data_IF_138495871990
#
_entry.id   IF_138495871990
#
_cell.length_a   1.000
_cell.length_b   1.000
_cell.length_c   1.000
_cell.angle_alpha   90.00
_cell.angle_beta   90.00
_cell.angle_gamma   90.00
#
_symmetry.space_group_name_H-M   'P 1'
#
loop_
_entity.id
_entity.type
_entity.pdbx_description
1 polymer ?
#
# COMPACT_ATOMS: atom_id res chain seq x y z
N UNK A 1 -24.99 4.67 2.79
CA UNK A 1 -24.86 5.47 1.77
C UNK A 1 -23.91 5.51 1.13
N UNK A 2 -23.61 4.73 0.02
CA UNK A 2 -22.76 4.75 -0.64
C UNK A 2 -22.23 5.20 -1.35
N UNK A 3 -21.72 6.05 -1.21
CA UNK A 3 -21.25 7.04 -2.89
C UNK A 3 -20.14 6.02 -3.04
N UNK A 4 -20.86 6.12 -4.54
CA UNK A 4 -19.75 5.91 -5.75
C UNK A 4 -19.16 6.39 -6.66
N UNK A 5 -18.04 7.05 -6.00
CA UNK A 5 -16.95 7.61 -5.91
C UNK A 5 -15.97 6.68 -7.65
N UNK A 6 -16.06 7.24 -8.82
CA UNK A 6 -15.15 6.66 -9.45
C UNK A 6 -13.64 6.46 -8.80
N UNK A 7 -13.30 5.50 -9.22
CA UNK A 7 -12.01 5.51 -9.24
C UNK A 7 -10.83 6.34 -8.00
N UNK A 8 -10.93 5.74 -6.44
CA UNK A 8 -10.27 7.20 -6.29
C UNK A 8 -9.18 6.27 -5.45
N UNK A 9 -7.90 6.60 -6.80
CA UNK A 9 -6.73 6.41 -6.10
C UNK A 9 -6.31 6.67 -5.12
N UNK A 10 -5.37 6.36 -3.90
CA UNK A 10 -5.12 7.36 -3.01
C UNK A 10 -5.03 9.15 -3.25
N UNK A 11 -6.04 9.49 -2.52
CA UNK A 11 -6.34 10.73 -2.77
C UNK A 11 -5.48 11.73 -1.77
N UNK A 12 -4.41 12.52 -2.10
CA UNK A 12 -3.73 13.40 -1.52
C UNK A 12 -3.99 14.62 -1.15
N UNK A 13 -4.33 14.92 0.12
CA UNK A 13 -4.62 16.09 0.40
C UNK A 13 -3.78 17.49 0.94
N UNK A 14 -3.54 18.39 0.02
CA UNK A 14 -2.45 19.67 0.59
C UNK A 14 -3.16 20.97 1.27
N UNK A 15 -2.63 21.07 2.60
CA UNK A 15 -3.01 22.23 3.11
C UNK A 15 -1.57 23.01 2.95
N UNK A 16 -1.57 23.93 2.20
CA UNK A 16 -1.34 24.98 1.79
C UNK A 16 -1.04 26.30 3.21
N UNK A 17 0.18 26.39 4.00
CA UNK A 17 0.07 27.71 4.51
C UNK A 17 0.69 28.71 3.57
N UNK A 18 -0.54 29.24 3.12
CA UNK A 18 -0.10 30.67 2.02
C UNK A 18 0.65 32.11 3.06
N UNK A 19 1.92 32.19 2.10
CA UNK A 19 2.03 33.47 2.00
C UNK A 19 3.27 34.22 1.23
N UNK A 20 2.69 34.15 -0.24
CA UNK A 20 3.40 35.16 -1.13
C UNK A 20 4.67 35.45 -0.84
N UNK A 21 5.98 33.97 -1.68
CA UNK A 21 6.69 34.65 -2.27
C UNK A 21 7.57 33.71 -2.68
N UNK A 22 7.47 33.16 -3.94
CA UNK A 22 8.43 31.95 -4.56
C UNK A 22 9.71 31.95 -4.38
N UNK A 23 9.81 30.96 -2.89
CA UNK A 23 10.36 30.08 -2.30
C UNK A 23 10.29 28.80 -3.04
N UNK A 24 11.22 27.71 -2.85
CA UNK A 24 11.71 26.97 -2.91
C UNK A 24 10.40 26.04 -2.26
N UNK A 25 9.47 25.33 -3.18
CA UNK A 25 8.41 24.94 -2.46
C UNK A 25 8.62 23.67 -1.48
N UNK A 26 8.20 24.62 0.06
CA UNK A 26 8.31 23.60 1.11
C UNK A 26 6.68 22.98 1.34
N UNK A 27 6.69 21.54 1.70
CA UNK A 27 4.81 21.06 1.10
C UNK A 27 4.61 21.05 3.04
N UNK A 28 3.60 21.56 3.66
CA UNK A 28 3.59 21.82 4.65
C UNK A 28 3.18 21.03 5.41
N UNK A 29 1.73 20.18 4.84
CA UNK A 29 1.40 18.91 5.33
C UNK A 29 0.41 18.05 4.04
N UNK A 30 1.09 16.72 4.13
CA UNK A 30 0.75 16.04 3.16
C UNK A 30 -0.35 14.80 3.78
N UNK A 31 -1.28 14.88 3.38
CA UNK A 31 -1.96 13.38 3.83
C UNK A 31 -2.83 12.64 2.81
N UNK A 32 -2.73 11.37 2.79
CA UNK A 32 -2.65 10.36 1.72
C UNK A 32 -3.18 8.96 2.52
N UNK A 33 -4.60 8.68 1.86
CA UNK A 33 -5.64 8.23 2.41
C UNK A 33 -5.53 6.78 1.05
N UNK A 34 -5.10 5.35 1.71
CA UNK A 34 -4.67 4.19 0.94
C UNK A 34 -6.10 3.28 1.15
N UNK A 35 -6.61 2.44 0.60
CA UNK A 35 -7.42 1.93 0.62
C UNK A 35 -7.13 0.63 0.82
N UNK A 36 -7.77 -0.50 2.00
CA UNK A 36 -7.85 -1.83 2.21
C UNK A 36 -8.63 -1.96 0.88
N UNK A 37 -8.38 -3.82 0.45
CA UNK A 37 -8.76 -4.52 -0.33
C UNK A 37 -9.35 -5.79 0.23
N UNK A 38 -10.14 -6.34 -0.39
CA UNK A 38 -10.77 -7.85 -0.62
C UNK A 38 -10.16 -8.46 -1.84
N UNK A 39 -9.71 -9.55 -1.97
CA UNK A 39 -9.12 -10.76 -3.04
C UNK A 39 -10.54 -11.65 -2.68
N UNK A 40 -11.18 -11.54 -4.49
CA UNK A 40 -12.12 -13.10 -4.33
C UNK A 40 -11.39 -13.88 -4.57
N UNK A 41 -10.60 -13.78 -5.29
CA UNK A 41 -9.86 -15.26 -6.28
C UNK A 41 -8.56 -14.41 -6.57
N UNK A 42 -7.67 -15.90 -7.06
CA UNK A 42 -6.34 -15.78 -7.88
C UNK A 42 -5.27 -15.58 -6.67
N UNK A 43 -5.54 -15.49 -5.01
CA UNK A 43 -4.48 -15.61 -4.51
C UNK A 43 -3.45 -16.46 -4.54
N UNK A 44 -1.83 -15.91 -4.66
CA UNK A 44 -1.01 -17.40 -4.71
C UNK A 44 -0.49 -16.80 -6.10
N UNK A 45 -1.35 -16.72 -7.24
CA UNK A 45 -0.79 -16.84 -8.88
C UNK A 45 0.00 -15.41 -8.80
N UNK A 46 -0.32 -14.58 -7.72
CA UNK A 46 0.81 -13.18 -7.52
C UNK A 46 2.33 -13.55 -7.61
N UNK A 47 2.69 -14.44 -6.74
CA UNK A 47 3.67 -14.97 -6.62
C UNK A 47 4.62 -15.30 -7.99
N UNK A 48 6.30 -14.67 -7.77
CA UNK A 48 7.13 -14.53 -8.69
C UNK A 48 6.73 -16.00 -9.28
N UNK A 49 7.31 -17.09 -8.24
CA UNK A 49 7.13 -18.62 -8.75
C UNK A 49 6.14 -19.34 -9.56
N UNK A 50 4.76 -18.45 -9.04
CA UNK A 50 4.11 -18.95 -10.25
C UNK A 50 3.96 -18.15 -11.68
N UNK A 51 3.82 -17.06 -11.91
CA UNK A 51 3.61 -16.20 -12.79
C UNK A 51 5.20 -15.90 -13.63
N UNK A 52 6.06 -16.94 -13.24
CA UNK A 52 7.36 -16.72 -14.03
C UNK A 52 7.40 -17.53 -14.83
N UNK A 53 6.48 -18.52 -14.83
CA UNK A 53 5.83 -20.18 -15.37
C UNK A 53 4.93 -19.92 -16.14
N UNK A 54 3.89 -19.22 -15.55
CA UNK A 54 2.51 -19.35 -16.61
C UNK A 54 2.15 -17.65 -16.06
N UNK A 55 1.29 -17.02 -16.47
CA UNK A 55 0.56 -15.95 -16.16
C UNK A 55 -0.37 -16.40 -15.14
N UNK A 56 -0.10 -14.77 -14.28
CA UNK A 56 -1.56 -15.24 -12.68
C UNK A 56 -1.89 -14.31 -12.91
N UNK A 57 -3.51 -14.29 -12.42
CA UNK A 57 -4.34 -12.92 -11.93
C UNK A 57 -5.28 -13.72 -10.65
N UNK A 58 -5.68 -12.30 -10.75
CA UNK A 58 -6.26 -11.91 -8.81
C UNK A 58 -6.98 -10.65 -9.53
N UNK A 59 -8.42 -11.30 -8.89
CA UNK A 59 -9.52 -10.36 -8.57
C UNK A 59 -9.73 -9.69 -7.01
N UNK A 60 -9.77 -8.58 -7.12
CA UNK A 60 -10.08 -8.33 -6.03
C UNK A 60 -11.00 -6.66 -6.05
N UNK A 61 -11.40 -5.87 -4.84
CA UNK A 61 -11.77 -4.73 -4.86
C UNK A 61 -11.32 -3.99 -3.73
N UNK A 62 -11.39 -2.94 -3.87
CA UNK A 62 -10.90 -1.92 -2.83
C UNK A 62 -12.55 -1.52 -1.34
N UNK A 63 -12.16 -1.50 -0.50
CA UNK A 63 -13.23 -1.59 0.30
C UNK A 63 -12.62 -0.33 0.85
N UNK A 64 -14.34 0.66 1.98
CA UNK A 64 -14.37 1.44 2.69
C UNK A 64 -13.40 1.62 4.14
N UNK A 65 -12.23 1.14 3.94
CA UNK A 65 -11.86 1.11 4.96
C UNK A 65 -10.11 1.65 4.94
N UNK A 66 -9.64 2.34 5.25
CA UNK A 66 -8.10 2.56 4.63
C UNK A 66 -7.46 2.96 5.68
N UNK A 67 -5.94 3.01 5.33
CA UNK A 67 -4.30 3.54 5.89
C UNK A 67 -4.10 4.90 5.57
N UNK A 68 -4.54 5.83 6.32
CA UNK A 68 -4.21 7.38 6.67
C UNK A 68 -2.70 7.64 6.65
N UNK A 69 -1.73 8.05 6.23
CA UNK A 69 -0.27 8.51 6.37
C UNK A 69 -0.22 9.90 6.15
N UNK A 70 0.05 10.38 7.15
CA UNK A 70 0.68 11.76 7.13
C UNK A 70 1.77 12.14 6.90
N UNK A 71 2.49 13.53 6.59
CA UNK A 71 3.91 13.45 6.22
C UNK A 71 4.00 14.77 6.53
N UNK A 72 5.29 15.66 6.93
CA UNK A 72 5.43 17.17 6.77
C UNK A 72 7.02 17.06 7.47
N UNK A 73 7.46 18.19 7.15
CA UNK A 73 8.94 18.47 7.89
C UNK A 73 8.50 18.18 9.09
N UNK A 74 9.60 17.88 10.21
CA UNK A 74 9.78 17.82 11.53
C UNK A 74 10.17 19.34 11.81
N UNK A 75 9.68 19.84 13.12
CA UNK A 75 10.39 21.18 13.38
C UNK A 75 11.62 20.94 14.31
N UNK A 76 12.86 21.69 13.86
CA UNK A 76 13.52 21.67 14.70
C UNK A 76 14.11 21.78 16.13
N UNK A 77 12.90 22.60 16.81
CA UNK A 77 12.18 22.82 17.78
C UNK A 77 12.59 21.21 19.02
N UNK A 78 12.22 20.29 18.07
CA UNK A 78 12.56 18.80 18.85
C UNK A 78 13.79 18.75 18.68
N UNK A 79 14.43 17.50 19.90
CA UNK A 79 15.55 17.08 20.12
C UNK A 79 15.84 16.08 18.76
N UNK A 80 14.78 14.88 18.27
CA UNK A 80 14.95 14.03 17.10
C UNK A 80 14.83 15.23 16.18
N UNK A 81 15.49 14.33 14.98
CA UNK A 81 14.92 14.82 13.16
C UNK A 81 14.33 14.31 12.81
N UNK A 82 14.03 12.94 13.65
CA UNK A 82 12.81 11.98 12.78
C UNK A 82 11.99 11.65 13.50
N UNK A 83 10.57 11.71 13.58
CA UNK A 83 9.76 11.13 14.24
C UNK A 83 8.72 10.09 13.49
N UNK A 84 8.43 8.65 13.72
CA UNK A 84 7.28 7.98 12.97
C UNK A 84 6.64 7.33 13.98
N UNK A 85 5.80 7.94 13.88
CA UNK A 85 4.06 7.43 14.78
C UNK A 85 3.38 6.41 14.51
N UNK A 86 2.91 5.26 14.68
CA UNK A 86 2.18 3.77 13.77
C UNK A 86 1.64 3.23 15.32
N UNK A 87 2.14 1.78 15.50
CA UNK A 87 1.35 1.40 16.61
C UNK A 87 2.54 1.76 18.12
N UNK A 88 3.54 2.26 17.62
CA UNK A 88 4.95 2.80 18.24
C UNK A 88 5.13 4.03 17.82
N UNK A 89 6.14 4.96 19.01
CA UNK A 89 6.82 5.96 18.23
C UNK A 89 7.95 5.46 18.48
N UNK A 90 8.55 5.98 17.40
CA UNK A 90 9.85 5.87 17.27
C UNK A 90 10.11 7.60 16.99
N UNK A 91 11.64 7.87 17.71
CA UNK A 91 12.00 8.77 18.00
C UNK A 91 13.73 8.47 17.45
N UNK A 92 14.01 8.89 16.39
CA UNK A 92 15.74 8.44 16.14
C UNK A 92 16.32 9.75 15.45
N UNK A 93 17.85 9.90 15.12
CA UNK A 93 18.83 10.69 14.91
C UNK A 93 18.93 10.57 13.12
N UNK A 94 18.93 8.97 12.71
CA UNK A 94 19.08 8.98 11.28
C UNK A 94 18.22 7.94 10.95
N UNK A 95 17.93 8.06 9.41
CA UNK A 95 17.12 6.81 8.60
C UNK A 95 17.70 5.52 8.98
N UNK A 96 18.99 4.73 9.19
CA UNK A 96 19.38 3.62 9.86
C UNK A 96 18.86 3.33 10.85
N UNK A 97 18.41 4.18 11.68
CA UNK A 97 18.01 3.69 13.00
C UNK A 97 16.43 3.37 13.05
N UNK A 98 15.22 3.96 11.96
CA UNK A 98 14.42 2.87 12.45
C UNK A 98 13.69 1.88 12.17
N UNK A 99 13.16 1.14 13.09
CA UNK A 99 12.70 0.10 13.27
C UNK A 99 11.83 -0.40 12.02
N UNK A 100 11.07 0.48 11.85
CA UNK A 100 9.79 0.37 11.23
C UNK A 100 10.55 0.09 9.57
N UNK A 101 10.57 -0.90 9.07
CA UNK A 101 11.89 -1.35 8.13
C UNK A 101 11.17 -1.00 6.52
N UNK A 102 9.62 -0.67 5.98
CA UNK A 102 9.19 -0.46 5.39
C UNK A 102 9.35 1.32 5.14
N UNK A 103 9.34 1.75 6.26
CA UNK A 103 9.39 3.39 6.58
C UNK A 103 10.93 3.76 6.32
N UNK A 104 11.68 3.05 7.06
CA UNK A 104 12.71 3.30 6.74
C UNK A 104 13.37 3.14 4.55
N UNK A 105 13.27 1.82 4.41
CA UNK A 105 13.12 1.68 3.19
C UNK A 105 12.75 2.90 2.09
N UNK A 106 11.75 3.22 2.45
CA UNK A 106 10.55 4.40 1.45
C UNK A 106 11.76 5.72 1.41
N UNK A 107 12.05 6.42 3.14
CA UNK A 107 12.45 6.86 2.95
C UNK A 107 13.95 7.20 1.89
N UNK A 108 14.85 6.15 2.34
CA UNK A 108 16.15 5.65 1.70
C UNK A 108 15.81 5.55 0.09
N UNK A 109 14.95 4.81 -0.39
CA UNK A 109 14.49 4.82 -2.04
C UNK A 109 14.20 5.77 -2.42
N UNK A 110 13.57 7.28 -1.80
CA UNK A 110 13.19 8.29 -2.45
C UNK A 110 14.21 9.69 -1.91
N UNK A 111 15.21 8.84 -1.06
CA UNK A 111 16.78 10.20 -0.27
C UNK A 111 16.01 11.79 0.24
N UNK A 112 14.70 10.64 1.20
CA UNK A 112 13.96 12.25 1.94
C UNK A 112 15.19 11.94 3.18
N UNK A 113 15.37 13.55 3.48
CA UNK A 113 16.73 13.74 4.17
C UNK A 113 16.11 14.20 5.75
N UNK A 114 16.55 14.26 6.49
CA UNK A 114 15.83 14.79 8.51
C UNK A 114 15.75 16.52 7.76
N UNK A 115 14.94 17.40 8.94
CA UNK A 115 13.77 16.73 9.69
C UNK A 115 12.64 16.34 8.78
N UNK A 116 12.25 15.06 9.59
CA UNK A 116 11.00 14.47 8.67
C UNK A 116 10.05 13.86 9.98
N UNK A 117 8.64 13.88 9.63
CA UNK A 117 7.83 13.40 10.86
C UNK A 117 6.68 12.38 9.94
N UNK A 118 6.27 11.65 10.20
CA UNK A 118 5.56 10.56 9.68
C UNK A 118 4.75 9.67 10.34
N UNK A 119 3.16 9.89 10.52
CA UNK A 119 2.30 9.42 11.07
C UNK A 119 0.99 8.76 10.72
N UNK A 120 1.20 7.09 11.02
CA UNK A 120 -0.01 6.29 10.70
C UNK A 120 -1.45 6.29 11.35
N UNK A 121 -2.76 6.38 10.51
CA UNK A 121 -3.76 5.96 11.79
C UNK A 121 -4.20 5.30 10.44
N UNK A 122 -5.31 3.47 11.02
CA UNK A 122 -5.48 2.96 10.11
C UNK A 122 -6.93 2.42 10.75
N UNK A 123 -8.25 2.51 10.07
CA UNK A 123 -9.62 1.82 10.15
C UNK A 123 -9.46 0.60 10.61
N UNK A 124 -8.38 -0.27 10.78
CA UNK A 124 -8.99 -1.37 10.73
C UNK A 124 -7.12 -2.15 11.53
N UNK A 125 -6.79 -3.24 12.66
CA UNK A 125 -5.75 -3.14 12.90
C UNK A 125 -4.80 -4.18 11.80
N UNK A 126 -3.58 -3.65 12.36
CA UNK A 126 -2.59 -4.75 11.46
C UNK A 126 -3.10 -6.06 10.87
N UNK A 127 -2.01 -7.09 10.38
CA UNK A 127 -2.22 -8.60 9.98
C UNK A 127 -4.11 -8.78 9.87
N UNK A 128 -4.34 -8.08 9.45
CA UNK A 128 -6.07 -8.71 8.92
C UNK A 128 -6.51 -9.40 7.99
N UNK A 129 -5.46 -9.50 7.15
CA UNK A 129 -5.38 -10.36 5.66
C UNK A 129 -5.82 -9.42 4.73
N UNK A 130 -5.95 -8.01 5.22
CA UNK A 130 -7.10 -7.09 3.83
C UNK A 130 -5.62 -6.28 3.26
N UNK A 131 -4.64 -6.58 3.07
CA UNK A 131 -3.57 -5.68 2.68
C UNK A 131 -2.98 -4.75 3.16
N UNK A 132 -3.08 -4.84 4.57
CA UNK A 132 -3.14 -3.62 5.28
C UNK A 132 -1.34 -2.93 5.52
N UNK A 133 -0.52 -3.41 5.03
CA UNK A 133 1.03 -3.52 5.29
C UNK A 133 1.20 -2.34 3.13
N UNK A 134 0.75 -3.46 2.99
CA UNK A 134 0.89 -3.04 1.23
C UNK A 134 0.12 -1.29 1.47
N UNK A 135 -0.80 -1.15 1.67
CA UNK A 135 -1.58 0.12 2.06
C UNK A 135 -0.61 0.87 2.77
N UNK A 136 -0.34 0.58 3.78
CA UNK A 136 1.15 1.39 4.18
C UNK A 136 1.94 1.76 3.58
N UNK A 137 2.52 0.86 2.87
CA UNK A 137 3.71 1.32 1.57
C UNK A 137 3.64 2.49 0.41
N UNK A 138 2.47 2.19 -0.22
CA UNK A 138 1.93 2.49 -1.25
C UNK A 138 1.39 3.78 -0.89
N UNK A 139 0.81 4.15 0.53
CA UNK A 139 0.38 5.51 1.22
C UNK A 139 1.69 6.23 1.63
N UNK A 140 2.65 5.74 1.93
CA UNK A 140 3.68 6.28 2.72
C UNK A 140 4.41 6.71 1.60
N UNK A 141 4.78 6.01 0.24
CA UNK A 141 5.31 6.74 -0.66
C UNK A 141 4.68 7.41 -1.35
N UNK A 142 3.46 7.62 -1.70
CA UNK A 142 2.78 8.50 -2.14
C UNK A 142 3.07 9.63 -1.35
N UNK A 143 2.70 9.65 0.08
CA UNK A 143 2.77 11.22 0.88
C UNK A 143 4.19 11.49 0.31
N UNK A 144 5.40 10.69 0.47
CA UNK A 144 6.48 10.83 -0.06
C UNK A 144 7.12 12.05 -0.58
N UNK A 145 6.40 11.32 -1.90
CA UNK A 145 6.57 11.98 -3.50
C UNK A 145 5.79 13.10 -3.85
N UNK A 146 4.69 13.25 -2.81
CA UNK A 146 3.76 14.77 -2.95
C UNK A 146 4.43 15.36 -2.22
N UNK A 147 5.46 15.29 -1.06
CA UNK A 147 6.10 16.00 -0.30
C UNK A 147 7.21 16.45 -0.76
N UNK A 148 7.77 16.06 -1.70
CA UNK A 148 8.96 16.50 -2.91
C UNK A 148 8.48 17.30 -4.06
N UNK A 149 6.56 17.35 -4.22
CA UNK A 149 6.16 17.75 -5.00
C UNK A 149 6.47 16.89 -6.15
N UNK A 150 6.42 15.75 -6.29
CA UNK A 150 6.19 14.94 -7.27
C UNK A 150 4.92 14.44 -7.65
N UNK A 151 4.79 13.90 -9.01
CA UNK A 151 3.29 13.24 -9.49
C UNK A 151 3.42 12.16 -10.04
N UNK A 152 2.92 11.19 -8.79
CA UNK A 152 3.46 9.73 -9.70
C UNK A 152 2.19 8.80 -9.93
N UNK A 153 2.36 7.87 -11.19
CA UNK A 153 1.21 6.75 -11.22
C UNK A 153 1.24 5.84 -10.23
N UNK A 154 -0.11 5.75 -10.60
CA UNK A 154 -0.67 3.93 -9.60
C UNK A 154 0.36 3.15 -9.72
N UNK A 155 1.02 3.45 -11.21
CA UNK A 155 1.68 1.76 -11.67
C UNK A 155 2.93 1.73 -10.88
N UNK A 156 3.92 3.12 -10.88
CA UNK A 156 4.81 3.53 -10.41
C UNK A 156 4.65 3.11 -8.65
N UNK A 157 3.52 3.74 -8.39
CA UNK A 157 3.37 3.50 -6.83
C UNK A 157 3.73 2.16 -6.15
N UNK A 158 2.97 1.00 -7.05
CA UNK A 158 2.38 -0.36 -7.18
C UNK A 158 4.02 -1.00 -6.91
N UNK A 159 4.95 -0.68 -7.88
CA UNK A 159 6.03 -0.85 -8.12
C UNK A 159 6.86 -0.75 -7.56
N UNK A 160 6.87 0.62 -6.82
CA UNK A 160 8.37 0.80 -5.28
C UNK A 160 7.63 0.04 -4.17
N UNK A 161 6.90 0.53 -3.92
CA UNK A 161 6.04 -0.59 -2.62
C UNK A 161 6.35 -2.19 -3.04
N UNK A 162 5.99 -2.53 -4.14
CA UNK A 162 6.60 -4.16 -4.37
C UNK A 162 7.79 -4.06 -4.37
N UNK A 163 8.78 -3.14 -4.50
CA UNK A 163 10.67 -3.30 -4.86
C UNK A 163 10.64 -3.12 -3.45
N UNK A 164 10.25 -2.53 -2.53
CA UNK A 164 10.58 -2.51 -0.99
C UNK A 164 9.85 -3.63 -0.56
N UNK A 165 8.99 -4.12 -0.28
CA UNK A 165 8.69 -5.48 0.55
C UNK A 165 8.54 -6.69 0.25
N UNK A 166 8.99 -6.90 -1.82
CA UNK A 166 9.77 -8.40 -1.76
C UNK A 166 10.79 -7.98 -2.27
N UNK A 167 11.48 -7.03 -2.71
CA UNK A 167 13.01 -7.29 -3.26
C UNK A 167 13.93 -7.35 -1.83
N UNK A 168 13.65 -5.48 -1.51
CA UNK A 168 14.41 -5.73 -0.56
C UNK A 168 14.27 -5.94 0.94
N UNK A 169 13.24 -6.32 1.87
CA UNK A 169 12.72 -6.95 2.76
C UNK A 169 12.57 -7.99 2.43
N UNK A 170 12.62 -8.76 1.17
CA UNK A 170 12.46 -10.16 1.29
C UNK A 170 11.44 -10.87 2.01
N UNK A 171 10.09 -10.13 2.18
CA UNK A 171 9.04 -10.94 2.57
C UNK A 171 8.45 -11.92 1.12
N UNK A 172 7.70 -12.83 1.60
CA UNK A 172 7.20 -14.21 0.66
C UNK A 172 6.61 -13.56 0.10
N UNK A 173 6.21 -12.77 -0.29
CA UNK A 173 4.43 -11.81 -1.21
C UNK A 173 4.61 -11.82 -2.31
N UNK A 174 3.38 -12.02 -2.99
CA UNK A 174 2.98 -11.53 -3.97
C UNK A 174 2.94 -9.94 -4.28
N UNK A 175 2.48 -9.38 -5.42
CA UNK A 175 2.24 -8.02 -6.13
C UNK A 175 0.88 -7.85 -5.81
N UNK A 176 -0.07 -8.51 -5.75
CA UNK A 176 -1.39 -8.38 -5.35
C UNK A 176 -2.16 -6.51 -4.85
N UNK A 177 -1.45 -6.87 -3.77
CA UNK A 177 -1.41 -5.69 -2.49
C UNK A 177 -1.26 -4.53 -2.68
N UNK A 178 0.03 -4.56 -3.26
CA UNK A 178 0.31 -3.01 -3.49
C UNK A 178 -0.52 -2.60 -4.91
N UNK A 179 -0.52 -3.43 -6.02
CA UNK A 179 -2.04 -2.79 -7.14
C UNK A 179 -3.12 -2.45 -6.74
N UNK A 180 -3.52 -3.29 -5.71
CA UNK A 180 -4.86 -3.18 -5.17
C UNK A 180 -5.32 -2.04 -4.38
N UNK A 181 -3.80 -1.73 -3.19
CA UNK A 181 -3.81 -0.28 -2.66
C UNK A 181 -3.77 0.77 -3.73
N UNK A 182 -2.67 0.61 -4.43
CA UNK A 182 -2.64 2.01 -5.61
C UNK A 182 -3.86 2.26 -6.75
N UNK A 183 -4.06 1.12 -6.97
CA UNK A 183 -5.59 1.52 -8.12
C UNK A 183 -6.63 1.38 -7.65
N UNK A 184 -7.01 1.33 -6.19
CA UNK A 184 -8.53 1.16 -5.83
C UNK A 184 -9.23 0.45 -6.68
N UNK A 185 -10.46 0.36 -6.21
CA UNK A 185 -11.70 -0.04 -6.89
C UNK A 185 -12.07 -1.31 -7.37
N UNK A 186 -12.15 -1.84 -7.83
CA UNK A 186 -12.94 -3.19 -8.28
C UNK A 186 -11.73 -3.69 -9.92
N UNK A 187 -10.73 -4.30 -10.01
CA UNK A 187 -9.84 -4.63 -10.90
C UNK A 187 -9.17 -6.27 -11.20
N UNK A 188 -9.56 -6.65 -12.53
CA UNK A 188 -8.22 -7.94 -12.55
C UNK A 188 -7.19 -7.74 -12.41
N UNK A 189 -6.29 -7.86 -12.03
CA UNK A 189 -4.58 -8.15 -12.01
C UNK A 189 -4.25 -9.08 -12.71
N UNK A 190 -3.67 -8.74 -13.99
CA UNK A 190 -2.95 -10.34 -14.46
C UNK A 190 -1.34 -9.93 -14.40
N UNK A 191 -0.46 -11.07 -14.13
CA UNK A 191 0.77 -10.76 -13.50
C UNK A 191 1.50 -11.66 -14.68
N UNK A 192 2.40 -11.24 -15.61
CA UNK A 192 3.18 -11.36 -16.33
C UNK A 192 4.18 -12.18 -16.27
N UNK A 193 5.02 -13.25 -17.22
CA UNK A 193 6.29 -13.61 -16.81
C UNK A 193 7.32 -12.46 -17.00
N UNK A 194 8.15 -12.21 -16.21
CA UNK A 194 9.07 -10.94 -16.52
C UNK A 194 8.66 -9.73 -15.47
N UNK A 195 7.60 -10.18 -14.95
CA UNK A 195 7.25 -9.22 -13.80
C UNK A 195 6.52 -8.30 -13.86
N UNK A 196 5.77 -7.75 -15.64
CA UNK A 196 4.76 -7.38 -15.54
C UNK A 196 3.60 -7.75 -15.08
N UNK A 197 2.52 -6.22 -14.67
CA UNK A 197 1.29 -6.20 -14.28
C UNK A 197 0.53 -5.34 -15.09
N UNK A 198 -0.94 -6.10 -15.74
CA UNK A 198 -1.77 -5.02 -16.77
C UNK A 198 -2.91 -5.46 -15.27
N UNK A 199 -3.64 -3.81 -15.25
CA UNK A 199 -4.48 -3.84 -14.34
C UNK A 199 -5.78 -3.84 -15.60
N UNK A 200 -6.98 -4.12 -15.25
CA UNK A 200 -8.15 -4.57 -15.94
C UNK A 200 -9.39 -4.06 -15.06
N UNK A 201 -9.55 -2.43 -14.72
CA UNK A 201 -10.69 -1.72 -14.15
C UNK A 201 -12.37 -2.87 -15.03
N UNK A 202 -12.51 -3.47 -13.80
CA UNK A 202 -14.13 -4.19 -14.19
C UNK A 202 -14.96 -2.78 -14.05
N UNK A 203 -15.79 -2.63 -15.37
CA UNK A 203 -17.52 -1.91 -15.38
C UNK A 203 -18.30 -2.72 -14.56
N UNK A 204 -18.76 -2.81 -13.59
CA UNK A 204 -19.72 -3.20 -13.05
C UNK A 204 -20.46 -2.38 -12.24
N UNK A 205 -22.10 -2.45 -13.39
CA UNK A 205 -22.87 -1.92 -12.98
C UNK A 205 -23.43 -1.67 -11.25
N UNK A 206 -23.63 -0.18 -11.13
CA UNK A 206 -23.98 0.04 -9.51
C UNK A 206 -25.15 -1.05 -8.89
N UNK A 207 -25.99 -1.47 -9.71
CA UNK A 207 -26.79 -2.29 -9.25
C UNK A 207 -26.05 -3.94 -8.89
N UNK A 208 -25.50 -4.35 -9.64
CA UNK A 208 -24.78 -5.38 -9.93
C UNK A 208 -23.68 -5.66 -8.38
N UNK A 209 -22.67 -4.28 -8.34
CA UNK A 209 -22.17 -4.07 -6.99
C UNK A 209 -23.28 -3.95 -5.81
N UNK A 210 -24.22 -3.21 -5.43
CA UNK A 210 -25.12 -3.26 -4.76
C UNK A 210 -25.56 -4.67 -4.19
N UNK A 211 -26.02 -5.47 -5.45
CA UNK A 211 -26.20 -6.39 -5.40
C UNK A 211 -25.70 -7.76 -4.39
N UNK A 212 -24.02 -7.44 -5.41
CA UNK A 212 -23.32 -8.54 -4.84
C UNK A 212 -22.79 -7.83 -2.86
N UNK A 213 -22.93 -7.11 -2.57
CA UNK A 213 -22.68 -6.08 -1.13
C UNK A 213 -23.33 -6.86 -0.30
N UNK A 214 -24.64 -6.66 -0.66
CA UNK A 214 -25.80 -7.14 0.16
C UNK A 214 -25.68 -8.65 0.62
N UNK A 215 -25.30 -9.03 -0.33
CA UNK A 215 -25.05 -10.78 0.04
C UNK A 215 -23.83 -11.12 0.20
N UNK A 216 -22.57 -10.46 0.47
CA UNK A 216 -21.63 -10.70 1.34
C UNK A 216 -21.46 -10.07 3.06
N UNK A 217 -20.86 -11.41 3.92
CA UNK A 217 -20.87 -10.37 4.83
C UNK A 217 -19.34 -10.81 5.37
N UNK A 218 -18.14 -10.29 6.07
CA UNK A 218 -17.27 -10.24 6.58
C UNK A 218 -17.16 -10.29 8.06
N UNK A 219 -16.46 -12.01 8.22
CA UNK A 219 -16.36 -11.40 9.94
C UNK A 219 -14.94 -11.69 10.65
N UNK A 220 -14.64 -10.87 11.30
CA UNK A 220 -12.90 -10.89 11.83
C UNK A 220 -13.32 -12.18 12.88
N UNK A 221 -12.46 -12.87 12.60
CA UNK A 221 -11.63 -14.03 13.39
C UNK A 221 -11.61 -14.21 14.66
N UNK A 222 -11.03 -13.01 15.09
CA UNK A 222 -10.46 -12.62 16.30
C UNK A 222 -8.70 -12.87 16.09
N UNK A 223 -8.49 -13.37 15.21
CA UNK A 223 -7.06 -14.00 14.91
C UNK A 223 -6.06 -13.06 14.31
N UNK A 224 -5.07 -12.15 14.71
CA UNK A 224 -4.47 -12.13 13.97
C UNK A 224 -3.27 -12.65 13.32
N UNK A 225 -2.78 -12.94 12.27
CA UNK A 225 -2.25 -13.88 11.23
C UNK A 225 -1.35 -13.62 10.67
N UNK A 226 0.70 -13.42 11.02
CA UNK A 226 1.58 -13.15 10.02
C UNK A 226 0.87 -13.60 8.53
N UNK A 227 1.06 -12.99 7.64
CA UNK A 227 0.59 -13.34 6.05
C UNK A 227 2.11 -14.27 5.35
N UNK A 228 3.15 -13.90 6.11
CA UNK A 228 4.59 -14.58 5.62
C UNK A 228 4.47 -15.70 5.86
N UNK A 229 3.76 -16.40 7.02
CA UNK A 229 3.92 -17.69 7.52
C UNK A 229 3.31 -18.39 6.87
N UNK A 230 1.97 -18.28 6.29
CA UNK A 230 0.97 -19.01 5.99
C UNK A 230 1.56 -19.14 4.01
N UNK A 231 2.14 -17.84 3.68
CA UNK A 231 2.79 -17.70 2.46
C UNK A 231 4.37 -18.41 2.20
N UNK A 232 5.16 -18.59 3.10
CA UNK A 232 6.31 -19.38 3.44
C UNK A 232 5.70 -20.98 2.82
N UNK A 233 4.43 -21.29 3.52
CA UNK A 233 3.97 -22.73 3.61
C UNK A 233 3.40 -22.95 1.82
N UNK A 234 2.69 -22.08 1.18
CA UNK A 234 2.58 -21.60 -0.14
C UNK A 234 3.48 -22.01 -1.64
N UNK A 235 4.87 -21.15 -1.12
CA UNK A 235 5.54 -21.28 -1.56
C UNK A 235 6.42 -22.54 -2.22
N UNK A 236 6.66 -23.37 -0.98
CA UNK A 236 7.06 -24.68 -0.35
C UNK A 236 5.99 -25.45 -1.67
N UNK A 237 4.73 -25.48 -1.22
CA UNK A 237 3.89 -26.11 -2.24
C UNK A 237 2.88 -25.85 -3.85
N UNK A 238 3.29 -24.69 -4.02
CA UNK A 238 3.56 -24.17 -5.30
C UNK A 238 4.19 -24.91 -6.45
N UNK A 239 5.55 -25.35 -6.31
CA UNK A 239 6.04 -26.38 -7.09
C UNK A 239 5.37 -27.77 -7.29
N UNK A 240 4.59 -28.23 -6.02
CA UNK A 240 4.33 -29.73 -5.85
C UNK A 240 2.59 -29.28 -6.40
N UNK A 241 1.94 -28.25 -6.32
CA UNK A 241 0.66 -28.09 -6.45
C UNK A 241 -0.13 -27.22 -7.67
N UNK A 242 1.40 -27.16 -8.56
CA UNK A 242 0.69 -25.56 -9.96
C UNK A 242 -0.52 -26.47 -10.64
N UNK A 243 -0.79 -27.89 -10.56
CA UNK A 243 -2.07 -28.36 -11.42
C UNK A 243 -3.56 -28.02 -10.51
N UNK A 244 -3.24 -27.45 -8.98
CA UNK A 244 -4.61 -27.39 -8.84
C UNK A 244 -4.99 -25.84 -8.10
N UNK A 245 -3.77 -24.88 -8.93
CA UNK A 245 -3.73 -23.31 -8.65
C UNK A 245 -4.39 -22.71 -9.81
#
# INVERSE_FOLDING_TARGET
MIQTHSAAAAATMRLDASSGEEGPYEPGLVVTRTPLRISFAGGGTDLAEFYERDWGAAFSTAIDKYVYVTVKRHSEIFLEPIRINYSKTEQVNSVDEIENDIAREALRLLAIEPPIYVSTVADLPAATGLGGSSAFAVGLLHALHAYKGECVSPGQLAEEASHIEIQVLGQPIGKQDQYAAAFGGFNLFRFHPGGAVTVEPQRVSRQALEDLFQNVMMFWTGMQRNASTVLEGQKRDTAAHMQSL
#
